data_IF_125477318761
#
_entry.id   IF_125477318761
#
_cell.length_a   1.000
_cell.length_b   1.000
_cell.length_c   1.000
_cell.angle_alpha   90.00
_cell.angle_beta   90.00
_cell.angle_gamma   90.00
#
_symmetry.space_group_name_H-M   'P 1'
#
loop_
_entity.id
_entity.type
_entity.pdbx_description
1 polymer ?
#
# COMPACT_ATOMS: atom_id res chain seq x y z
N UNK A 1 -16.96 -2.73 13.96
CA UNK A 1 -15.54 -2.31 13.03
C UNK A 1 -15.00 -1.06 12.11
N UNK A 2 -14.36 -0.15 13.43
CA UNK A 2 -14.15 1.13 12.17
C UNK A 2 -13.26 1.24 11.13
N UNK A 3 -12.87 1.38 9.85
CA UNK A 3 -11.83 1.47 8.93
C UNK A 3 -11.29 3.19 8.48
N UNK A 4 -10.00 2.92 8.16
CA UNK A 4 -9.59 3.87 7.35
C UNK A 4 -8.99 3.56 6.43
N UNK A 5 -9.32 4.01 5.44
CA UNK A 5 -8.91 3.79 3.95
C UNK A 5 -7.89 4.94 3.63
N UNK A 6 -6.19 4.82 3.79
CA UNK A 6 -5.68 5.32 3.36
C UNK A 6 -5.21 5.27 1.51
N UNK A 7 -5.44 5.83 0.95
CA UNK A 7 -4.77 6.05 -0.54
C UNK A 7 -3.70 7.34 -0.30
N UNK A 8 -2.21 6.60 -1.01
CA UNK A 8 -1.42 7.07 -0.81
C UNK A 8 -0.32 7.32 -2.45
N UNK A 9 -0.05 8.31 -2.38
CA UNK A 9 1.40 8.60 -3.45
C UNK A 9 0.80 8.73 -4.64
N UNK A 10 -0.15 9.79 -4.66
CA UNK A 10 -0.84 9.47 -6.81
C UNK A 10 0.04 10.70 -6.70
N UNK A 11 0.72 10.36 -7.63
CA UNK A 11 2.10 11.43 -8.48
C UNK A 11 1.94 11.80 -9.97
N UNK A 12 2.03 12.38 -10.79
CA UNK A 12 1.67 12.88 -11.98
C UNK A 12 2.95 12.02 -12.72
N UNK A 13 2.82 10.57 -13.64
CA UNK A 13 4.05 10.19 -14.22
C UNK A 13 4.36 11.02 -15.53
N UNK A 14 4.67 11.68 -16.17
CA UNK A 14 4.34 12.47 -17.90
C UNK A 14 5.22 11.39 -18.17
N UNK A 15 6.04 10.39 -17.97
CA UNK A 15 6.04 8.90 -19.06
C UNK A 15 5.00 8.38 -19.65
N UNK A 16 3.67 8.06 -18.67
CA UNK A 16 2.46 7.31 -19.37
C UNK A 16 1.46 7.98 -19.02
N UNK A 17 0.86 8.38 -20.55
CA UNK A 17 -0.56 9.07 -20.81
C UNK A 17 -1.60 8.35 -20.15
N UNK A 18 -1.62 6.75 -20.07
CA UNK A 18 -2.60 5.66 -19.77
C UNK A 18 -2.89 5.66 -18.47
N UNK A 19 -2.07 5.51 -17.32
CA UNK A 19 -2.10 4.71 -15.93
C UNK A 19 -2.47 6.56 -15.03
N UNK A 20 -3.74 6.64 -14.99
CA UNK A 20 -4.22 7.97 -14.69
C UNK A 20 -5.10 7.59 -13.15
N UNK A 21 -4.66 7.25 -11.81
CA UNK A 21 -5.18 7.14 -11.02
C UNK A 21 -7.55 7.20 -11.05
N UNK A 22 -7.77 7.95 -11.97
CA UNK A 22 -8.90 8.08 -12.17
C UNK A 22 -9.53 6.68 -12.64
N UNK A 23 -8.98 6.52 -13.91
CA UNK A 23 -9.40 4.89 -13.86
C UNK A 23 -9.62 3.52 -13.27
N UNK A 24 -9.14 3.15 -11.99
CA UNK A 24 -9.27 2.61 -11.14
C UNK A 24 -10.47 2.37 -9.81
N UNK A 25 -10.82 4.02 -9.90
CA UNK A 25 -11.94 4.51 -8.93
C UNK A 25 -13.14 3.32 -9.16
N UNK A 26 -13.56 3.37 -10.28
CA UNK A 26 -14.86 1.75 -10.77
C UNK A 26 -14.25 0.84 -10.08
N UNK A 27 -13.33 0.28 -10.36
CA UNK A 27 -12.55 -0.80 -9.79
C UNK A 27 -12.72 -0.57 -8.11
N UNK A 28 -12.33 0.39 -7.27
CA UNK A 28 -11.91 0.43 -5.85
C UNK A 28 -13.60 0.26 -5.67
N UNK A 29 -14.24 1.35 -6.46
CA UNK A 29 -15.76 1.23 -5.86
C UNK A 29 -16.47 -0.45 -5.46
N UNK A 30 -15.93 -1.08 -6.85
CA UNK A 30 -16.66 -2.38 -6.86
C UNK A 30 -16.01 -3.50 -5.85
N UNK A 31 -14.54 -3.45 -5.42
CA UNK A 31 -14.05 -4.06 -5.25
C UNK A 31 -13.34 -3.89 -3.47
N UNK A 32 -13.47 -2.64 -3.41
CA UNK A 32 -13.31 -2.15 -1.77
C UNK A 32 -14.81 -1.85 -1.26
N UNK A 33 -14.85 -0.72 -1.60
CA UNK A 33 -15.99 0.36 -1.45
C UNK A 33 -17.66 -0.06 -0.99
N UNK A 34 -17.82 -0.91 -2.36
CA UNK A 34 -19.18 -1.77 -2.14
C UNK A 34 -19.26 -2.67 -1.31
N UNK A 35 -18.45 -3.73 -1.98
CA UNK A 35 -17.97 -4.91 -0.74
C UNK A 35 -17.95 -4.54 1.08
N UNK A 36 -17.12 -3.52 1.13
CA UNK A 36 -17.27 -2.89 2.60
C UNK A 36 -18.26 -2.60 3.09
N UNK A 37 -19.39 -1.52 2.32
CA UNK A 37 -20.80 -1.30 2.48
C UNK A 37 -21.60 -2.78 2.83
N UNK A 38 -21.54 -3.64 1.59
CA UNK A 38 -22.76 -4.89 1.76
C UNK A 38 -22.10 -5.33 3.45
N UNK A 39 -21.06 -5.39 4.06
CA UNK A 39 -20.57 -6.38 4.94
C UNK A 39 -21.01 -5.12 5.97
N UNK A 40 -21.64 -3.99 6.11
CA UNK A 40 -21.97 -2.99 7.29
C UNK A 40 -20.94 -2.67 7.81
N UNK A 41 -19.64 -2.59 7.04
CA UNK A 41 -18.61 -1.68 7.80
C UNK A 41 -18.50 -0.40 7.37
N UNK A 42 -18.36 0.30 8.68
CA UNK A 42 -17.81 1.96 8.84
C UNK A 42 -16.48 2.15 8.01
N UNK A 43 -16.62 2.77 7.32
CA UNK A 43 -14.84 3.13 6.45
C UNK A 43 -15.14 4.92 6.20
N UNK A 44 -14.07 5.65 6.38
CA UNK A 44 -13.37 6.87 6.33
C UNK A 44 -12.44 6.43 4.98
N UNK A 45 -12.48 7.39 4.05
CA UNK A 45 -11.06 7.39 2.68
C UNK A 45 -10.20 8.92 3.17
N UNK A 46 -8.87 8.55 3.06
CA UNK A 46 -7.99 9.49 3.20
C UNK A 46 -6.91 9.49 2.25
N UNK A 47 -6.46 10.90 1.27
CA UNK A 47 -6.29 10.81 0.71
C UNK A 47 -4.51 11.51 1.35
N UNK A 48 -3.03 10.75 1.31
CA UNK A 48 -1.79 11.25 1.21
C UNK A 48 -1.47 11.32 0.32
N UNK A 49 -1.03 12.51 -0.26
CA UNK A 49 -1.41 12.80 -2.13
C UNK A 49 -0.29 13.75 -2.52
N UNK A 50 0.02 13.95 -3.26
CA UNK A 50 0.66 15.22 -4.03
C UNK A 50 -0.44 15.81 -5.36
N UNK A 51 -0.40 17.01 -5.11
CA UNK A 51 -0.83 18.07 -5.74
C UNK A 51 -0.89 17.88 -7.51
N UNK A 52 -1.86 17.32 -7.95
CA UNK A 52 -2.28 16.98 -9.53
C UNK A 52 -3.31 17.07 -9.88
N UNK A 53 -2.88 17.46 -11.43
CA UNK A 53 -4.24 17.91 -12.60
C UNK A 53 -5.51 16.89 -12.50
N UNK A 54 -5.62 15.78 -11.54
CA UNK A 54 -7.26 15.21 -10.98
C UNK A 54 -7.17 15.08 -9.89
N UNK A 55 -6.84 15.51 -9.07
CA UNK A 55 -6.47 15.69 -7.63
C UNK A 55 -8.15 16.12 -6.81
N UNK A 56 -8.63 17.16 -8.19
CA UNK A 56 -9.98 17.94 -7.64
C UNK A 56 -11.27 16.47 -8.38
N UNK A 57 -10.86 15.62 -9.55
CA UNK A 57 -11.90 15.26 -9.76
C UNK A 57 -11.93 14.02 -8.91
N UNK A 58 -10.29 13.36 -9.01
CA UNK A 58 -10.84 12.22 -7.61
C UNK A 58 -11.51 12.53 -6.30
N UNK A 59 -11.51 13.89 -5.67
CA UNK A 59 -11.86 14.14 -4.84
C UNK A 59 -13.76 14.61 -4.66
N UNK A 60 -13.95 14.58 -5.58
CA UNK A 60 -15.65 14.58 -6.09
C UNK A 60 -15.90 13.12 -6.77
N UNK A 61 -15.28 12.59 -6.91
CA UNK A 61 -16.01 10.85 -7.08
C UNK A 61 -15.77 9.89 -5.67
N UNK A 62 -14.23 10.57 -5.03
CA UNK A 62 -14.72 9.60 -3.96
C UNK A 62 -14.71 10.23 -2.28
N UNK A 63 -14.87 11.45 -1.97
CA UNK A 63 -15.56 12.44 -1.38
C UNK A 63 -14.66 11.36 -0.03
N UNK A 64 -12.99 11.81 -0.40
CA UNK A 64 -12.18 11.66 1.03
C UNK A 64 -12.49 12.52 2.52
N UNK A 65 -12.74 12.14 3.44
CA UNK A 65 -12.84 13.19 4.86
C UNK A 65 -11.78 13.23 5.11
N UNK A 66 -10.47 13.49 4.62
CA UNK A 66 -9.42 14.52 4.78
C UNK A 66 -7.85 14.01 3.56
N UNK A 67 -7.36 15.44 3.30
CA UNK A 67 -6.60 15.29 2.06
C UNK A 67 -5.56 15.83 2.37
N UNK A 68 -4.14 15.26 2.81
CA UNK A 68 -2.71 15.60 3.25
C UNK A 68 -2.09 15.71 2.28
N UNK A 69 -1.62 17.01 1.40
CA UNK A 69 -0.97 17.09 0.47
C UNK A 69 0.83 16.72 0.67
N UNK A 70 1.63 15.79 0.05
CA UNK A 70 2.92 15.87 0.24
C UNK A 70 3.60 17.16 -0.59
N UNK A 71 5.00 16.82 -0.36
CA UNK A 71 5.89 18.14 -0.89
C UNK A 71 6.09 18.07 -2.18
N UNK A 72 6.01 18.03 -3.24
CA UNK A 72 6.58 17.50 -4.43
C UNK A 72 8.40 17.74 -4.38
N UNK A 73 8.60 18.33 -4.10
CA UNK A 73 10.04 18.96 -4.58
C UNK A 73 11.02 17.81 -3.17
N UNK A 74 10.15 16.92 -2.30
CA UNK A 74 11.03 15.95 -1.55
C UNK A 74 10.36 14.61 -1.61
N UNK A 75 9.73 14.38 -3.04
CA UNK A 75 8.91 13.13 -3.36
C UNK A 75 9.67 11.93 -3.22
N UNK A 76 9.99 11.25 -2.07
CA UNK A 76 9.89 9.81 -1.73
C UNK A 76 9.44 8.83 -1.12
N UNK A 77 9.30 7.11 -1.24
CA UNK A 77 8.45 6.71 -0.98
C UNK A 77 8.53 6.81 0.46
N UNK A 78 9.84 6.91 0.92
CA UNK A 78 10.05 6.82 2.40
C UNK A 78 9.50 8.09 3.53
N UNK A 79 9.36 9.67 2.58
CA UNK A 79 8.52 10.44 3.31
C UNK A 79 7.18 10.03 3.09
N UNK A 80 6.92 9.44 2.09
CA UNK A 80 5.24 9.31 1.97
C UNK A 80 4.47 8.28 3.14
N UNK A 81 5.65 7.45 3.46
CA UNK A 81 5.59 6.34 4.57
C UNK A 81 5.39 6.88 6.09
N UNK A 82 6.10 7.56 5.78
CA UNK A 82 6.65 8.70 7.32
C UNK A 82 4.52 9.27 7.36
N UNK A 83 4.74 10.25 6.40
CA UNK A 83 3.41 10.92 6.67
C UNK A 83 1.91 10.32 6.90
N UNK A 84 1.97 8.70 6.19
CA UNK A 84 1.28 8.03 6.72
C UNK A 84 1.57 7.22 7.79
N UNK A 85 2.35 7.32 8.83
CA UNK A 85 2.63 6.56 10.44
C UNK A 85 2.53 8.14 10.90
N UNK A 86 2.80 8.85 10.84
CA UNK A 86 2.36 10.05 11.95
C UNK A 86 0.35 10.39 12.37
N UNK A 87 0.12 10.17 10.31
CA UNK A 87 -1.39 9.94 10.71
C UNK A 87 -1.94 8.78 11.13
N UNK A 88 -1.22 7.61 10.88
CA UNK A 88 -1.49 6.10 11.48
C UNK A 88 -1.65 6.42 13.22
N UNK A 89 -1.19 6.92 13.46
CA UNK A 89 -0.39 7.54 15.11
C UNK A 89 -1.31 8.59 15.76
N UNK A 90 -1.68 9.62 15.04
CA UNK A 90 -2.51 10.51 15.59
C UNK A 90 -3.62 10.28 15.64
N UNK A 91 -4.76 8.95 15.01
CA UNK A 91 -5.75 8.68 14.39
C UNK A 91 -6.16 7.36 15.22
N UNK A 92 -5.13 6.18 15.31
CA UNK A 92 -5.26 4.92 16.10
C UNK A 92 -6.28 5.42 17.24
N UNK A 93 -6.78 5.84 18.13
CA UNK A 93 -7.66 5.77 18.73
C UNK A 93 -9.09 5.79 18.04
N UNK A 94 -9.14 6.13 17.02
CA UNK A 94 -10.42 5.99 15.89
C UNK A 94 -11.01 5.34 15.81
N UNK A 95 -9.67 4.58 14.90
CA UNK A 95 -10.32 3.72 13.86
C UNK A 95 -9.49 2.60 14.49
N UNK A 96 -10.20 1.00 14.29
CA UNK A 96 -9.82 -0.59 14.41
C UNK A 96 -8.80 -0.77 13.48
N UNK A 97 -8.67 -0.49 12.50
CA UNK A 97 -8.01 -0.78 11.32
C UNK A 97 -7.78 0.23 10.55
N UNK A 98 -6.27 0.09 9.68
CA UNK A 98 -5.83 1.12 8.86
C UNK A 98 -5.25 0.18 7.52
N UNK A 99 -6.09 0.69 6.53
CA UNK A 99 -5.61 -0.02 4.78
C UNK A 99 -5.04 1.15 4.19
N UNK A 100 -3.72 0.62 4.03
CA UNK A 100 -2.96 1.73 3.16
C UNK A 100 -3.02 1.16 1.99
N UNK A 101 -3.62 1.86 0.69
CA UNK A 101 -3.44 1.79 -0.49
C UNK A 101 -2.89 2.64 -1.50
N UNK A 102 -2.53 2.18 -2.60
CA UNK A 102 -1.69 2.94 -3.63
C UNK A 102 -2.79 3.41 -5.11
N UNK A 103 -2.92 4.38 -5.40
CA UNK A 103 -3.52 4.59 -6.28
C UNK A 103 -3.28 4.38 -7.65
N UNK A 104 -1.92 3.46 -7.88
CA UNK A 104 -2.16 2.51 -9.66
C UNK A 104 -2.09 1.19 -9.14
N UNK A 105 -3.24 1.07 -8.07
CA UNK A 105 -3.72 -0.17 -8.15
C UNK A 105 -4.97 -1.09 -7.91
N UNK A 106 -4.96 -2.16 -9.40
CA UNK A 106 -6.36 -2.42 -9.70
C UNK A 106 -6.41 -3.98 -8.88
N UNK A 107 -7.34 -4.14 -8.34
CA UNK A 107 -7.79 -5.38 -7.16
C UNK A 107 -9.02 -6.18 -7.76
N UNK A 108 -8.55 -7.44 -7.95
CA UNK A 108 -9.64 -8.63 -8.65
C UNK A 108 -10.56 -9.31 -7.52
N UNK A 109 -9.66 -9.04 -6.45
CA UNK A 109 -11.31 -9.40 -5.49
C UNK A 109 -11.47 -8.61 -4.35
N UNK A 110 -12.98 -9.07 -3.75
CA UNK A 110 -13.45 -8.16 -3.07
C UNK A 110 -12.50 -7.92 -1.90
N UNK A 111 -12.31 -7.12 -0.80
CA UNK A 111 -11.63 -6.92 0.19
C UNK A 111 -11.63 -7.86 1.57
N UNK A 112 -13.08 -8.24 1.35
CA UNK A 112 -13.54 -8.85 2.70
C UNK A 112 -12.76 -10.29 2.42
N UNK A 113 -12.53 -10.70 1.26
CA UNK A 113 -12.42 -12.10 0.85
C UNK A 113 -10.45 -12.42 1.06
N UNK A 114 -9.70 -11.08 1.43
CA UNK A 114 -8.80 -11.31 1.31
C UNK A 114 -7.86 -12.07 2.18
N UNK A 115 -6.83 -12.92 2.31
CA UNK A 115 -6.58 -13.63 3.12
C UNK A 115 -5.92 -12.72 4.38
N UNK A 116 -6.50 -13.62 5.17
CA UNK A 116 -6.27 -12.18 6.34
C UNK A 116 -7.07 -11.33 6.84
N UNK A 117 -8.02 -11.02 5.80
CA UNK A 117 -9.22 -9.79 6.59
C UNK A 117 -9.54 -9.68 7.69
N UNK A 118 -10.09 -11.12 8.73
CA UNK A 118 -10.39 -11.45 9.92
C UNK A 118 -9.53 -11.55 10.93
N UNK A 119 -7.82 -11.75 10.46
CA UNK A 119 -7.08 -12.22 11.60
C UNK A 119 -6.60 -10.15 12.04
N UNK A 120 -6.12 -10.49 13.27
CA UNK A 120 -5.35 -9.24 13.84
C UNK A 120 -3.80 -9.09 13.17
N UNK A 121 -3.66 -7.85 13.14
CA UNK A 121 -1.99 -7.86 13.47
C UNK A 121 -1.19 -6.50 12.20
N UNK A 122 -0.33 -6.83 11.41
CA UNK A 122 0.52 -6.00 10.49
C UNK A 122 0.37 -7.24 9.09
N UNK A 123 -0.56 -7.05 8.56
CA UNK A 123 -0.01 -7.49 6.71
C UNK A 123 0.07 -6.95 5.87
N UNK A 124 1.02 -7.62 5.47
CA UNK A 124 2.01 -7.20 4.37
C UNK A 124 1.84 -7.78 2.94
N UNK A 125 2.13 -7.65 1.93
CA UNK A 125 1.63 -8.12 0.31
C UNK A 125 3.19 -9.62 0.86
N UNK A 126 2.78 -11.16 -0.18
CA UNK A 126 3.47 -12.09 0.05
C UNK A 126 4.72 -11.10 -1.33
N UNK A 127 5.82 -12.40 -0.80
CA UNK A 127 7.03 -11.70 -1.55
C UNK A 127 7.54 -12.55 -3.03
N UNK A 128 6.84 -13.47 -3.28
CA UNK A 128 6.98 -14.63 -4.23
C UNK A 128 5.98 -13.93 -5.61
N UNK A 129 5.91 -12.42 -5.60
CA UNK A 129 5.96 -12.09 -7.07
C UNK A 129 7.39 -11.72 -7.40
N UNK A 130 8.21 -11.58 -6.89
CA UNK A 130 9.69 -10.80 -7.10
C UNK A 130 11.18 -11.72 -7.03
N UNK A 131 10.96 -12.40 -5.53
CA UNK A 131 12.26 -12.68 -5.32
C UNK A 131 12.71 -13.87 -4.36
N UNK A 132 12.90 -15.17 -5.24
CA UNK A 132 13.52 -16.45 -5.07
C UNK A 132 14.47 -16.29 -4.00
N UNK A 133 15.36 -15.66 -3.28
CA UNK A 133 15.99 -15.58 -2.70
C UNK A 133 16.60 -15.22 -1.05
N UNK A 134 15.37 -14.30 -0.81
CA UNK A 134 15.60 -13.46 0.57
C UNK A 134 14.77 -13.06 1.53
N UNK A 135 13.59 -14.18 1.21
CA UNK A 135 12.47 -13.90 2.58
C UNK A 135 11.83 -12.54 2.81
N UNK A 136 12.22 -11.58 2.20
CA UNK A 136 11.66 -9.85 2.68
C UNK A 136 10.59 -9.70 1.76
N UNK A 137 9.69 -8.99 2.90
CA UNK A 137 8.08 -8.65 2.93
C UNK A 137 8.67 -7.27 1.80
N UNK A 138 7.49 -6.98 0.67
CA UNK A 138 7.29 -6.00 -0.24
C UNK A 138 7.01 -4.70 0.85
N UNK A 139 7.50 -3.71 0.15
CA UNK A 139 7.21 -2.12 0.85
C UNK A 139 5.75 -1.89 0.76
N UNK A 140 5.21 -2.50 0.52
CA UNK A 140 3.20 -2.04 0.61
C UNK A 140 2.34 -2.47 1.65
N UNK A 141 2.57 -2.27 2.39
CA UNK A 141 1.62 -2.67 3.77
C UNK A 141 0.52 -2.44 3.67
N UNK A 142 -0.21 -3.32 3.82
CA UNK A 142 -1.59 -3.22 3.30
C UNK A 142 -2.64 -2.87 4.65
N UNK A 143 -2.23 -3.56 5.79
CA UNK A 143 -3.14 -3.63 6.49
C UNK A 143 -2.57 -3.38 8.46
N UNK A 144 -2.95 -3.09 9.20
CA UNK A 144 -2.54 -2.27 10.32
C UNK A 144 -3.62 -2.47 11.46
N UNK A 145 -3.65 -3.59 11.54
CA UNK A 145 -4.46 -3.29 13.14
C UNK A 145 -3.95 -2.03 14.16
N UNK A 146 -5.41 -1.46 14.83
CA UNK A 146 -5.15 -0.88 15.99
C UNK A 146 -4.12 -1.18 17.52
N UNK A 147 -4.17 -1.96 17.46
CA UNK A 147 -3.32 -2.75 18.56
C UNK A 147 -1.92 -3.05 17.84
N UNK A 148 -1.30 -2.97 16.95
CA UNK A 148 -0.11 -2.89 16.22
C UNK A 148 0.29 -1.85 15.58
N UNK A 149 -0.37 -0.57 15.98
CA UNK A 149 0.13 0.60 15.20
C UNK A 149 1.66 0.71 15.78
N UNK A 150 1.88 0.74 17.06
CA UNK A 150 3.19 0.85 17.37
C UNK A 150 4.45 0.47 16.85
N UNK A 151 3.97 -1.36 16.96
CA UNK A 151 5.11 -1.96 15.98
C UNK A 151 5.43 -1.58 14.48
N UNK A 152 4.48 -1.03 13.79
CA UNK A 152 4.56 -0.11 12.68
C UNK A 152 4.92 1.39 12.84
N UNK A 153 5.06 1.86 13.84
CA UNK A 153 5.43 3.65 14.08
C UNK A 153 7.12 2.93 14.35
N UNK A 154 7.51 1.97 14.90
CA UNK A 154 8.94 1.47 15.64
C UNK A 154 9.73 0.78 13.99
N UNK A 155 9.37 0.33 13.14
CA UNK A 155 9.59 -0.01 11.61
C UNK A 155 9.44 1.04 10.58
N UNK A 156 8.50 1.59 10.85
CA UNK A 156 8.68 3.38 10.15
C UNK A 156 10.10 3.92 10.38
N UNK A 157 10.16 4.24 12.21
CA UNK A 157 11.45 4.84 12.74
C UNK A 157 12.71 4.31 12.20
N UNK A 158 12.58 2.71 12.52
CA UNK A 158 13.67 2.11 11.93
C UNK A 158 14.48 2.31 10.28
N UNK A 159 13.17 2.43 9.50
CA UNK A 159 13.44 2.34 8.21
C UNK A 159 14.14 4.21 7.98
N UNK A 160 14.05 5.15 8.47
CA UNK A 160 14.24 6.49 8.91
C UNK A 160 15.27 6.62 9.16
N UNK A 161 15.83 5.80 10.47
CA UNK A 161 17.44 6.04 11.08
C UNK A 161 18.16 5.19 9.46
N UNK A 162 17.84 4.52 9.14
CA UNK A 162 18.84 3.70 7.65
C UNK A 162 18.88 5.30 6.65
N UNK A 163 18.34 5.75 6.17
CA UNK A 163 17.88 6.44 5.23
C UNK A 163 18.64 7.75 5.60
N UNK A 164 19.06 7.77 6.80
CA UNK A 164 19.30 9.43 7.05
C UNK A 164 21.10 8.74 6.89
N UNK A 165 21.39 7.53 7.06
CA UNK A 165 22.66 7.47 6.95
C UNK A 165 23.73 7.84 5.70
N UNK A 166 24.68 8.91 5.49
CA UNK A 166 25.82 8.24 4.55
C UNK A 166 25.68 6.92 3.46
N UNK A 167 25.79 7.41 2.08
CA UNK A 167 25.47 6.47 1.19
C UNK A 167 26.65 5.33 1.57
N UNK A 168 27.55 5.68 1.79
CA UNK A 168 28.79 4.94 1.95
C UNK A 168 28.74 3.80 3.45
N UNK A 169 27.84 4.53 4.41
CA UNK A 169 27.69 3.71 5.41
C UNK A 169 26.15 3.02 5.62
N UNK A 170 25.57 3.13 4.75
CA UNK A 170 24.09 2.13 4.48
C UNK A 170 24.76 1.13 3.81
N UNK A 171 23.70 0.13 5.11
CA UNK A 171 24.17 -1.46 4.51
C UNK A 171 23.60 -2.00 2.82
N UNK A 172 22.50 -1.45 2.48
CA UNK A 172 21.99 -1.21 1.32
C UNK A 172 22.95 -0.30 0.03
N UNK A 173 24.18 0.35 0.13
CA UNK A 173 24.87 0.44 -0.44
C UNK A 173 25.65 -0.16 -1.96
N UNK A 174 25.73 -1.33 -1.40
CA UNK A 174 25.87 -2.80 -2.48
C UNK A 174 23.75 -3.52 -3.30
N UNK A 175 23.26 -3.34 -2.38
CA UNK A 175 22.37 -4.06 -2.31
C UNK A 175 20.62 -3.10 -2.11
N UNK A 176 20.45 -2.47 -3.14
CA UNK A 176 19.32 -1.16 -2.93
C UNK A 176 17.82 -1.83 -2.37
N UNK A 177 18.03 -1.93 -0.77
CA UNK A 177 16.49 -2.27 0.35
C UNK A 177 15.76 -1.86 0.62
N UNK A 178 14.76 -1.27 -0.78
CA UNK A 178 13.35 -0.66 -0.53
C UNK A 178 12.73 -1.09 0.96
N UNK A 179 13.04 -2.10 1.75
CA UNK A 179 12.39 -3.02 2.44
C UNK A 179 12.30 -2.92 3.94
N UNK A 180 12.94 -2.16 4.51
CA UNK A 180 13.76 -2.02 6.02
C UNK A 180 12.37 -1.95 6.97
N UNK A 181 11.11 -1.79 6.74
CA UNK A 181 10.08 -2.11 7.15
C UNK A 181 9.35 -3.96 8.01
N UNK A 182 9.76 -4.39 6.54
CA UNK A 182 9.71 -6.06 6.36
C UNK A 182 10.87 -6.46 7.51
N UNK A 183 11.87 -5.78 6.92
CA UNK A 183 13.06 -6.45 8.33
C UNK A 183 13.12 -6.14 9.11
N UNK A 184 12.52 -5.11 9.70
CA UNK A 184 12.67 -4.85 11.08
C UNK A 184 11.33 -5.87 11.95
N UNK A 185 10.36 -5.51 11.58
CA UNK A 185 9.28 -6.53 11.76
C UNK A 185 9.75 -8.51 11.61
N UNK A 186 10.31 -8.72 10.89
CA UNK A 186 11.14 -10.13 10.99
C UNK A 186 12.28 -9.77 12.12
N UNK A 187 13.19 -9.46 11.93
CA UNK A 187 14.11 -9.89 12.90
C UNK A 187 13.72 -9.25 14.67
N UNK A 188 12.21 -8.29 14.95
CA UNK A 188 11.94 -8.27 16.32
C UNK A 188 11.35 -9.60 16.51
N UNK A 189 10.86 -10.73 15.97
CA UNK A 189 9.82 -11.06 15.96
C UNK A 189 8.56 -10.80 16.02
N UNK A 190 7.97 -10.04 15.41
CA UNK A 190 6.71 -9.24 15.01
C UNK A 190 6.32 -10.12 14.28
N UNK A 191 4.70 -10.99 14.49
CA UNK A 191 3.96 -11.37 13.66
C UNK A 191 3.80 -10.66 12.75
N UNK A 192 3.92 -11.57 10.98
CA UNK A 192 3.08 -10.63 10.24
C UNK A 192 2.23 -11.51 8.83
N UNK A 193 1.09 -11.12 9.26
CA UNK A 193 0.50 -11.92 7.98
C UNK A 193 0.77 -11.24 6.15
N UNK A 194 0.56 -12.63 5.69
CA UNK A 194 1.28 -12.51 4.06
C UNK A 194 0.20 -13.11 3.17
N UNK A 195 -0.75 -11.58 2.54
CA UNK A 195 -1.46 -11.67 1.39
C UNK A 195 -1.77 -12.76 0.57
N UNK A 196 -0.65 -12.96 0.24
CA UNK A 196 -0.56 -13.92 -0.96
C UNK A 196 0.34 -14.55 -0.96
N UNK A 197 0.67 -16.19 -0.84
CA UNK A 197 1.38 -17.14 -1.02
C UNK A 197 0.88 -17.66 -2.23
N UNK A 198 2.36 -17.75 -3.37
CA UNK A 198 1.42 -18.56 -4.94
C UNK A 198 2.67 -19.33 -5.08
N UNK A 199 2.51 -20.60 -5.17
CA UNK A 199 3.45 -21.32 -5.36
C UNK A 199 4.38 -21.13 -6.83
N UNK A 200 5.11 -21.56 -6.76
CA UNK A 200 6.13 -21.34 -8.05
C UNK A 200 5.20 -21.61 -9.56
N UNK A 201 5.13 -20.15 -10.32
CA UNK A 201 4.70 -20.24 -11.42
C UNK A 201 5.16 -18.83 -12.06
N UNK A 202 6.27 -18.59 -12.84
CA UNK A 202 7.09 -18.15 -13.88
C UNK A 202 7.20 -16.46 -13.69
N UNK A 203 8.18 -15.86 -13.97
CA UNK A 203 8.70 -14.71 -14.34
C UNK A 203 7.64 -13.44 -14.31
N UNK A 204 8.08 -12.85 -12.69
CA UNK A 204 7.64 -11.21 -13.40
C UNK A 204 6.41 -10.78 -13.93
N UNK A 205 5.48 -10.12 -13.31
CA UNK A 205 4.38 -9.51 -13.84
C UNK A 205 4.00 -7.84 -13.47
N UNK A 206 4.74 -7.19 -13.91
CA UNK A 206 4.44 -5.79 -14.14
C UNK A 206 4.57 -5.23 -15.39
N UNK A 207 3.67 -5.49 -16.67
CA UNK A 207 2.60 -4.56 -16.66
C UNK A 207 1.64 -5.30 -16.97
N UNK A 208 -0.02 -4.86 -16.82
CA UNK A 208 -1.36 -5.00 -17.87
C UNK A 208 -0.89 -4.03 -18.84
N UNK A 209 -0.22 -4.15 -19.98
CA UNK A 209 -0.54 -3.64 -21.06
C UNK A 209 -1.52 -4.45 -22.55
N UNK A 210 -2.88 -3.76 -22.26
CA UNK A 210 -3.77 -4.45 -23.06
C UNK A 210 -2.84 -4.51 -24.30
N UNK A 211 -3.34 -5.62 -25.13
CA UNK A 211 -3.40 -5.76 -25.94
C UNK A 211 -4.02 -7.41 -26.41
N UNK A 212 -5.31 -6.43 -27.17
CA UNK A 212 -6.51 -7.17 -27.82
C UNK A 212 -5.92 -8.43 -29.09
N UNK A 213 -6.81 -9.82 -28.38
CA UNK A 213 -6.57 -10.67 -29.17
C UNK A 213 -8.15 -11.34 -28.48
N UNK A 214 -9.14 -11.66 -29.29
CA UNK A 214 -10.64 -12.18 -28.62
C UNK A 214 -9.99 -13.99 -28.86
N UNK A 215 -8.79 -14.34 -29.16
CA UNK A 215 -9.08 -16.00 -29.47
C UNK A 215 -7.60 -16.89 -28.73
N UNK A 216 -6.96 -16.36 -27.91
CA UNK A 216 -6.72 -17.61 -27.32
C UNK A 216 -7.18 -18.12 -26.09
N UNK A 217 -7.74 -19.16 -25.80
CA UNK A 217 -8.31 -20.14 -25.00
C UNK A 217 -7.36 -20.94 -24.43
N UNK A 218 -6.85 -21.08 -22.78
CA UNK A 218 -6.46 -22.29 -22.52
C UNK A 218 -6.84 -22.71 -21.20
N UNK A 219 -7.12 -23.76 -20.97
CA UNK A 219 -7.93 -24.67 -20.10
C UNK A 219 -6.81 -24.38 -18.62
#
# INVERSE_FOLDING_TARGET
MKICIIYRGEHERNYIQYINSLNNVNNWQKYIFSDLQKHNYIFDIIFITYNTTILNELKDKMNPKEIILCETENSSQVNNINIVNEYVQKNKDIYDRFIILRFDIIYKTPITTWKYWYETGITVPGKDITWESTKFCNDILFMIDKSHVHHFDDAVNYMLSIDTLPVENRMDKYQPMPHHIGQYLYHNNIHVNFMYHIESGTNHPHYIFVRNDPNSIYL
#
